data_IF_955714797455
#
_entry.id   IF_955714797455
#
_cell.length_a   1.000
_cell.length_b   1.000
_cell.length_c   1.000
_cell.angle_alpha   90.00
_cell.angle_beta   90.00
_cell.angle_gamma   90.00
#
_symmetry.space_group_name_H-M   'P 1'
#
loop_
_entity.id
_entity.type
_entity.pdbx_description
1 polymer ?
#
# COMPACT_ATOMS: atom_id res chain seq x y z
N UNK A 1 2.08 -19.19 11.35
CA UNK A 1 1.73 -19.88 9.96
C UNK A 1 2.29 -18.27 9.35
N UNK A 2 2.78 -17.77 7.97
CA UNK A 2 3.49 -16.67 7.57
C UNK A 2 2.86 -16.52 6.28
N UNK A 3 2.66 -15.28 5.76
CA UNK A 3 1.77 -15.09 4.53
C UNK A 3 3.14 -13.81 3.75
N UNK A 4 3.54 -14.07 2.80
CA UNK A 4 3.62 -13.04 1.97
C UNK A 4 2.89 -12.17 1.23
N UNK A 5 2.44 -11.09 1.65
CA UNK A 5 1.31 -10.15 0.83
C UNK A 5 1.75 -10.23 -0.95
N UNK A 6 2.92 -9.95 -1.43
CA UNK A 6 3.28 -9.99 -2.62
C UNK A 6 3.20 -11.16 -3.27
N UNK A 7 2.96 -12.31 -2.83
CA UNK A 7 3.39 -14.05 -3.19
C UNK A 7 2.20 -14.45 -4.20
N UNK A 8 2.31 -14.72 -5.56
CA UNK A 8 1.65 -15.64 -6.53
C UNK A 8 2.28 -16.37 -6.57
N UNK A 9 1.52 -17.58 -6.80
CA UNK A 9 0.16 -17.86 -6.07
C UNK A 9 0.10 -17.68 -4.70
N UNK A 10 -1.22 -17.04 -4.29
CA UNK A 10 -1.59 -16.52 -3.15
C UNK A 10 -1.13 -18.47 -1.80
N UNK A 11 -0.31 -18.02 -1.26
CA UNK A 11 0.68 -19.11 -0.44
C UNK A 11 0.91 -18.92 1.03
N UNK A 12 0.18 -19.29 2.00
CA UNK A 12 1.18 -19.41 3.30
C UNK A 12 2.19 -20.80 3.19
N UNK A 13 3.05 -20.26 3.95
CA UNK A 13 4.08 -20.84 4.74
C UNK A 13 4.20 -21.19 6.47
N UNK A 14 4.31 -22.20 7.02
CA UNK A 14 3.90 -22.47 8.05
C UNK A 14 5.63 -22.61 8.65
N UNK A 15 6.20 -21.45 9.26
CA UNK A 15 7.75 -21.73 10.18
C UNK A 15 7.87 -22.61 11.04
N UNK A 16 8.34 -23.67 10.83
CA UNK A 16 8.89 -25.08 11.39
C UNK A 16 9.71 -24.25 12.76
N UNK A 17 10.64 -23.65 12.72
CA UNK A 17 11.17 -23.39 14.00
C UNK A 17 10.22 -22.87 14.86
N UNK A 18 8.99 -22.29 15.21
CA UNK A 18 8.09 -21.44 15.53
C UNK A 18 6.86 -22.86 15.64
N UNK A 19 7.10 -23.56 15.15
CA UNK A 19 5.60 -24.37 15.28
C UNK A 19 5.84 -25.71 16.07
N UNK A 20 5.60 -25.65 17.37
CA UNK A 20 5.82 -26.75 18.57
C UNK A 20 4.93 -28.04 18.24
N UNK A 21 4.20 -27.88 17.00
CA UNK A 21 3.54 -29.48 16.88
C UNK A 21 2.69 -29.39 15.49
N UNK A 22 3.36 -29.58 14.23
CA UNK A 22 3.05 -29.80 12.99
C UNK A 22 1.74 -30.66 12.71
N UNK A 23 1.48 -32.07 13.36
CA UNK A 23 0.87 -33.26 13.15
C UNK A 23 -0.84 -32.83 13.84
N UNK A 24 -0.51 -31.80 15.23
CA UNK A 24 -2.45 -31.39 15.55
C UNK A 24 -2.62 -30.16 14.51
N UNK A 25 -1.37 -29.25 13.87
CA UNK A 25 -2.21 -28.59 12.50
C UNK A 25 -2.78 -29.25 11.72
N UNK A 26 -2.01 -30.21 11.33
CA UNK A 26 -2.58 -30.80 9.99
C UNK A 26 -3.69 -31.87 10.43
N UNK A 27 -3.53 -32.50 11.38
CA UNK A 27 -4.88 -32.78 12.37
C UNK A 27 -6.52 -31.76 12.19
N UNK A 28 -6.24 -30.76 12.53
CA UNK A 28 -7.06 -29.95 12.72
C UNK A 28 -7.72 -28.97 11.32
N UNK A 29 -6.93 -28.89 10.39
CA UNK A 29 -6.97 -28.40 9.04
C UNK A 29 -8.03 -28.83 8.01
N UNK A 30 -9.04 -28.31 8.20
CA UNK A 30 -10.44 -28.45 7.27
C UNK A 30 -10.30 -29.04 5.69
N UNK A 31 -8.92 -28.27 5.75
CA UNK A 31 -9.09 -28.01 3.76
C UNK A 31 -7.96 -29.27 3.67
N UNK A 32 -7.14 -29.89 3.93
CA UNK A 32 -6.01 -30.90 4.47
C UNK A 32 -5.13 -29.79 3.45
N UNK A 33 -4.90 -28.70 3.82
CA UNK A 33 -4.18 -27.88 3.23
C UNK A 33 -2.94 -27.73 3.64
N UNK A 34 -2.51 -28.49 4.80
CA UNK A 34 -1.07 -28.99 5.33
C UNK A 34 -0.14 -30.36 4.73
N UNK A 35 1.07 -30.04 4.31
CA UNK A 35 1.49 -31.05 3.85
C UNK A 35 2.89 -30.73 4.88
N UNK A 36 3.44 -31.51 5.56
CA UNK A 36 4.27 -31.53 6.63
C UNK A 36 5.45 -32.08 5.75
N UNK A 37 5.63 -32.72 4.74
CA UNK A 37 6.70 -33.10 4.29
C UNK A 37 7.26 -32.50 3.27
N UNK A 38 7.33 -31.62 3.12
CA UNK A 38 7.00 -30.44 2.37
C UNK A 38 8.57 -30.01 2.76
N UNK A 39 9.54 -30.37 2.22
CA UNK A 39 10.83 -29.76 2.48
C UNK A 39 11.25 -28.53 1.51
N UNK A 40 12.33 -27.81 1.74
CA UNK A 40 13.21 -27.00 1.11
C UNK A 40 13.61 -27.49 -0.68
N UNK A 41 13.41 -27.72 -1.16
CA UNK A 41 14.17 -27.70 -2.48
C UNK A 41 15.07 -26.93 -3.62
N UNK A 42 16.07 -27.02 -3.77
CA UNK A 42 17.27 -26.24 -4.04
C UNK A 42 17.25 -26.96 -5.72
N UNK A 43 17.39 -25.53 -6.68
CA UNK A 43 17.44 -26.15 -7.75
C UNK A 43 18.35 -25.46 -8.41
N UNK A 44 19.32 -26.00 -9.39
CA UNK A 44 20.58 -24.97 -10.27
C UNK A 44 19.68 -24.86 -11.68
N UNK A 45 20.27 -23.54 -11.90
CA UNK A 45 19.43 -23.26 -13.10
C UNK A 45 21.10 -22.31 -14.02
N UNK A 46 21.28 -23.29 -15.19
CA UNK A 46 22.36 -22.54 -16.14
C UNK A 46 21.55 -21.52 -16.63
N UNK A 47 22.08 -20.26 -16.82
CA UNK A 47 20.98 -19.02 -17.05
C UNK A 47 22.43 -17.54 -17.78
N UNK A 48 22.12 -17.72 -18.51
CA UNK A 48 22.58 -16.63 -19.83
C UNK A 48 23.17 -15.26 -19.06
N UNK A 49 22.05 -14.58 -18.60
CA UNK A 49 22.15 -13.65 -17.44
C UNK A 49 21.02 -13.13 -16.50
N UNK A 50 21.16 -12.84 -15.23
CA UNK A 50 20.60 -12.58 -14.47
C UNK A 50 19.72 -11.52 -13.94
N UNK A 51 18.47 -10.72 -14.66
CA UNK A 51 17.60 -9.80 -13.46
C UNK A 51 17.51 -9.61 -12.27
N UNK A 52 18.18 -8.93 -11.50
CA UNK A 52 17.64 -8.45 -10.68
C UNK A 52 16.37 -7.77 -10.11
N UNK A 53 15.56 -8.12 -9.13
CA UNK A 53 14.44 -7.63 -9.25
C UNK A 53 13.79 -7.55 -8.08
N UNK A 54 14.68 -7.59 -6.93
CA UNK A 54 14.65 -7.93 -5.38
C UNK A 54 13.13 -7.25 -4.33
N UNK A 55 12.48 -6.10 -5.12
CA UNK A 55 11.83 -5.75 -4.47
C UNK A 55 12.33 -4.54 -3.09
N UNK A 56 11.50 -4.25 -2.80
CA UNK A 56 11.86 -2.79 -1.76
C UNK A 56 11.40 -3.19 -0.14
N UNK A 57 11.59 -2.89 0.45
CA UNK A 57 11.74 -2.60 1.78
C UNK A 57 10.48 -1.11 2.26
N UNK A 58 9.21 -1.38 2.38
CA UNK A 58 8.40 -0.04 3.10
C UNK A 58 9.44 0.37 4.40
N UNK A 59 8.95 1.86 4.67
CA UNK A 59 9.17 2.28 6.10
C UNK A 59 7.96 1.79 6.86
N UNK A 60 8.07 1.47 8.20
CA UNK A 60 7.38 1.16 8.99
C UNK A 60 6.25 2.18 9.64
N UNK A 61 5.10 2.55 8.85
CA UNK A 61 4.42 3.23 9.36
C UNK A 61 3.86 3.21 10.83
N UNK A 62 3.63 2.68 11.54
CA UNK A 62 3.58 2.66 12.92
C UNK A 62 4.77 3.33 13.88
N UNK A 63 5.86 3.94 13.49
CA UNK A 63 6.90 4.61 14.21
C UNK A 63 6.35 5.80 14.63
N UNK A 64 4.90 6.19 13.36
CA UNK A 64 4.31 7.71 13.17
C UNK A 64 2.84 7.44 14.06
N UNK A 65 2.76 7.94 14.79
CA UNK A 65 1.55 8.14 15.75
C UNK A 65 0.36 9.00 14.48
N UNK A 66 0.91 10.13 13.78
CA UNK A 66 0.62 11.15 13.07
C UNK A 66 -1.02 10.72 12.16
N UNK A 67 -0.34 9.28 11.27
CA UNK A 67 -1.87 9.11 10.34
C UNK A 67 -1.89 7.37 11.17
N UNK A 68 -2.29 7.44 12.11
CA UNK A 68 -2.66 6.34 12.94
C UNK A 68 -2.66 4.62 11.67
N UNK A 69 -1.24 4.25 11.69
CA UNK A 69 -1.27 3.30 10.91
C UNK A 69 -1.15 2.35 12.16
N UNK A 70 -2.06 0.89 11.78
CA UNK A 70 -2.23 -0.48 12.61
C UNK A 70 -2.96 0.10 13.48
N UNK A 71 -4.05 1.08 13.72
CA UNK A 71 -4.94 1.56 14.63
C UNK A 71 -6.29 1.92 13.76
N UNK A 72 -6.14 2.45 12.52
CA UNK A 72 -6.96 2.93 12.10
C UNK A 72 -6.88 1.59 10.45
N UNK A 73 -8.31 0.82 10.35
CA UNK A 73 -7.75 -0.22 9.39
C UNK A 73 -7.95 0.22 8.00
N UNK A 74 -8.60 1.46 8.00
CA UNK A 74 -8.52 2.16 6.24
C UNK A 74 -7.48 2.68 6.40
N UNK A 75 -6.63 3.15 7.10
CA UNK A 75 -5.25 3.36 6.65
C UNK A 75 -4.29 1.97 6.30
N UNK A 76 -3.87 2.33 5.44
CA UNK A 76 -2.90 1.17 4.75
C UNK A 76 -2.02 2.10 4.15
N UNK A 77 -0.46 0.61 3.59
CA UNK A 77 0.89 1.02 2.82
C UNK A 77 0.44 0.83 1.42
N UNK A 78 0.80 1.73 0.36
CA UNK A 78 1.24 0.98 -0.76
C UNK A 78 0.42 -0.34 -0.89
N UNK A 79 1.28 -1.20 -1.16
CA UNK A 79 1.47 -2.25 -0.83
C UNK A 79 0.51 -3.14 -0.55
N UNK A 80 0.13 -2.86 0.26
CA UNK A 80 -1.58 -3.24 0.71
C UNK A 80 -2.47 -2.81 0.17
N UNK A 81 -2.44 -1.65 -0.50
CA UNK A 81 -3.80 -0.40 -1.15
C UNK A 81 -3.21 -1.79 -2.88
N UNK A 82 -2.36 -1.82 -2.99
CA UNK A 82 -2.04 -3.11 -4.35
C UNK A 82 -2.52 -4.12 -4.23
N UNK A 83 -2.47 -4.67 -3.12
CA UNK A 83 -3.00 -6.02 -3.04
C UNK A 83 -4.81 -6.26 -2.79
N UNK A 84 -5.22 -4.92 -2.52
CA UNK A 84 -6.66 -4.62 -2.40
C UNK A 84 -7.28 -5.00 -3.83
N UNK A 85 -6.29 -4.12 -5.07
CA UNK A 85 -6.40 -3.98 -6.33
C UNK A 85 -6.24 -4.78 -6.71
N UNK A 86 -5.70 -6.04 -6.27
CA UNK A 86 -5.16 -7.70 -7.26
C UNK A 86 -5.75 -8.46 -7.20
N UNK A 87 -6.27 -8.72 -8.32
CA UNK A 87 -7.25 -10.05 -8.56
C UNK A 87 -7.19 -11.59 -7.64
N UNK A 88 -5.65 -11.35 -7.22
CA UNK A 88 -5.00 -12.77 -6.38
C UNK A 88 -5.09 -12.38 -4.77
N UNK A 89 -5.76 -11.35 -4.42
CA UNK A 89 -5.34 -10.23 -3.25
C UNK A 89 -6.84 -10.83 -2.52
N UNK A 90 -6.78 -9.94 -1.16
CA UNK A 90 -7.83 -10.34 -0.25
C UNK A 90 -9.31 -10.35 -0.36
N UNK A 91 -9.78 -9.04 -1.53
CA UNK A 91 -10.70 -8.91 -1.91
C UNK A 91 -10.85 -9.33 -3.16
N UNK A 92 -9.87 -10.06 -3.83
CA UNK A 92 -10.46 -10.69 -5.31
C UNK A 92 -10.31 -9.68 -6.72
N UNK A 93 -9.66 -8.30 -6.01
CA UNK A 93 -9.86 -7.13 -6.85
C UNK A 93 -10.86 -5.92 -7.20
N UNK A 94 -11.69 -6.34 -6.10
CA UNK A 94 -12.70 -5.49 -5.86
C UNK A 94 -12.11 -4.17 -4.57
N UNK A 95 -12.14 -3.28 -4.94
CA UNK A 95 -11.87 -1.92 -4.14
C UNK A 95 -13.21 -1.60 -2.31
N UNK A 96 -12.45 -2.35 -1.60
CA UNK A 96 -12.93 -2.40 -0.19
C UNK A 96 -12.33 -1.97 0.71
N UNK A 97 -12.89 -1.07 1.82
CA UNK A 97 -12.70 -0.60 2.80
C UNK A 97 -12.01 -2.25 3.74
N UNK A 98 -11.31 -2.20 4.53
CA UNK A 98 -10.64 -3.44 5.16
C UNK A 98 -11.46 -2.92 6.76
N UNK A 99 -12.21 -1.86 7.43
CA UNK A 99 -13.18 -1.72 8.25
C UNK A 99 -14.47 -2.49 7.87
N UNK A 100 -14.81 -2.32 6.99
CA UNK A 100 -16.43 -2.60 6.65
C UNK A 100 -16.84 -3.20 5.88
N UNK A 101 -16.03 -3.68 4.70
CA UNK A 101 -16.25 -4.09 3.19
C UNK A 101 -16.86 -3.37 2.38
N UNK A 102 -17.27 -2.07 2.71
CA UNK A 102 -17.84 -0.84 1.54
C UNK A 102 -16.96 -0.58 0.79
N UNK A 103 -17.58 -0.34 -0.41
CA UNK A 103 -16.64 0.25 -1.40
C UNK A 103 -16.10 2.04 -0.81
N UNK A 104 -14.80 2.70 -0.52
CA UNK A 104 -14.81 3.79 -0.59
C UNK A 104 -15.19 4.75 -1.69
N UNK A 105 -15.71 6.38 -1.22
CA UNK A 105 -15.57 7.25 -2.37
C UNK A 105 -14.57 8.09 -2.45
N UNK A 106 -14.07 8.17 -1.47
CA UNK A 106 -12.75 9.00 -1.77
C UNK A 106 -11.34 7.98 -1.32
N UNK A 107 -10.19 8.53 -1.94
CA UNK A 107 -9.29 7.67 -1.53
C UNK A 107 -7.87 8.88 -1.27
N UNK A 108 -7.04 9.12 -0.57
CA UNK A 108 -6.31 9.64 -0.44
C UNK A 108 -4.79 9.07 0.20
N UNK A 109 -3.95 9.33 -1.08
CA UNK A 109 -2.13 9.39 -0.92
C UNK A 109 -1.34 10.34 -0.47
N UNK A 110 -0.77 9.56 0.78
CA UNK A 110 -0.02 10.66 1.78
C UNK A 110 1.80 10.28 1.39
N UNK A 111 2.54 11.42 0.45
CA UNK A 111 3.38 11.41 0.05
C UNK A 111 4.71 11.12 1.10
N UNK A 112 5.58 11.16 1.00
CA UNK A 112 7.36 11.10 1.80
C UNK A 112 6.85 10.75 3.58
N UNK A 113 6.01 9.51 3.64
CA UNK A 113 5.80 9.10 4.78
C UNK A 113 6.91 8.09 5.56
N UNK A 114 7.39 8.44 6.19
CA UNK A 114 8.68 8.01 6.72
C UNK A 114 10.37 8.69 6.04
N UNK A 115 9.86 9.44 4.91
CA UNK A 115 10.90 9.88 4.14
C UNK A 115 10.95 11.73 4.30
N UNK A 116 12.42 12.35 4.00
CA UNK A 116 12.84 13.67 3.83
C UNK A 116 12.24 14.45 5.10
N UNK A 117 12.79 13.61 6.56
CA UNK A 117 12.29 13.80 7.63
C UNK A 117 13.79 14.09 8.13
N UNK A 118 13.66 15.32 9.32
CA UNK A 118 14.68 14.99 10.59
C UNK A 118 14.65 14.48 11.81
N UNK A 119 13.67 14.33 11.98
CA UNK A 119 13.42 13.26 13.41
C UNK A 119 13.80 11.92 13.13
N UNK A 120 13.73 11.91 14.92
CA UNK A 120 14.28 10.34 14.42
C UNK A 120 13.48 9.53 14.59
N UNK A 121 14.28 7.86 13.58
CA UNK A 121 13.22 7.42 13.27
C UNK A 121 12.74 7.61 11.47
N UNK A 122 13.08 8.88 10.58
CA UNK A 122 13.17 9.29 9.70
C UNK A 122 14.65 9.23 9.08
N UNK A 123 14.18 9.08 7.55
CA UNK A 123 15.28 9.05 6.76
C UNK A 123 15.20 10.74 6.12
N UNK A 124 16.56 11.24 5.90
CA UNK A 124 16.37 12.50 5.26
C UNK A 124 16.24 12.68 3.52
N UNK A 125 16.46 11.52 3.12
CA UNK A 125 16.52 11.64 1.97
C UNK A 125 15.20 11.01 1.00
N UNK A 126 15.23 10.96 -0.19
CA UNK A 126 14.08 10.36 -0.80
C UNK A 126 14.45 9.22 -1.73
N UNK A 127 13.16 8.50 -1.72
CA UNK A 127 13.42 6.68 -2.48
C UNK A 127 12.75 6.99 -4.09
N UNK A 128 12.53 8.18 -4.69
CA UNK A 128 12.57 8.76 -5.56
C UNK A 128 11.34 7.99 -6.45
N UNK A 129 10.52 6.92 -5.72
CA UNK A 129 9.64 6.19 -6.67
C UNK A 129 8.59 6.17 -6.14
N UNK A 130 8.57 6.46 -4.83
CA UNK A 130 6.60 6.49 -4.51
C UNK A 130 5.73 7.72 -5.36
N UNK A 131 6.42 8.64 -5.88
CA UNK A 131 5.49 9.17 -6.60
C UNK A 131 4.85 8.88 -7.70
N UNK A 132 5.99 7.96 -8.36
CA UNK A 132 5.11 7.14 -9.56
C UNK A 132 4.31 6.23 -9.15
N UNK A 133 4.69 5.27 -8.51
CA UNK A 133 3.90 4.26 -7.76
C UNK A 133 2.28 4.92 -7.41
N UNK A 134 2.45 5.63 -6.26
CA UNK A 134 1.38 6.53 -6.07
C UNK A 134 0.21 6.91 -7.06
N UNK A 135 0.73 7.71 -8.46
CA UNK A 135 0.22 8.26 -9.43
C UNK A 135 -0.75 6.91 -10.28
N UNK A 136 0.54 5.73 -10.39
CA UNK A 136 -0.36 4.57 -11.24
C UNK A 136 -1.17 3.90 -10.28
N UNK A 137 -1.22 3.85 -9.34
CA UNK A 137 -2.35 3.62 -7.87
C UNK A 137 -3.57 3.86 -7.87
N UNK A 138 -3.46 5.29 -8.29
CA UNK A 138 -4.39 6.64 -8.43
C UNK A 138 -4.69 6.37 -9.69
N UNK A 139 -4.80 6.25 -10.90
CA UNK A 139 -4.66 6.36 -12.21
C UNK A 139 -5.44 4.66 -12.64
N UNK A 140 -5.10 3.55 -11.55
CA UNK A 140 -5.48 2.43 -12.03
C UNK A 140 -7.06 2.50 -11.56
N UNK A 141 -6.79 2.80 -10.55
CA UNK A 141 -8.10 3.00 -9.39
C UNK A 141 -9.46 4.05 -10.07
N UNK A 142 -9.04 5.18 -10.45
CA UNK A 142 -10.26 5.80 -11.48
C UNK A 142 -10.34 4.87 -12.90
N UNK A 143 -9.10 4.50 -13.21
CA UNK A 143 -9.51 3.87 -14.89
C UNK A 143 -11.11 2.81 -14.30
N UNK A 144 -10.35 1.49 -13.05
CA UNK A 144 -10.86 0.65 -12.99
C UNK A 144 -12.64 0.49 -11.95
N UNK A 145 -12.72 2.00 -11.36
CA UNK A 145 -13.80 2.42 -10.68
C UNK A 145 -14.90 3.40 -11.17
N UNK A 146 -14.08 4.35 -12.15
CA UNK A 146 -14.30 5.51 -12.74
C UNK A 146 -14.51 6.42 -11.98
N UNK A 147 -15.68 7.27 -12.42
CA UNK A 147 -15.97 8.68 -11.21
C UNK A 147 -16.61 8.33 -10.19
N UNK A 148 -16.78 7.23 -9.61
CA UNK A 148 -17.34 6.84 -8.52
C UNK A 148 -16.12 7.43 -7.06
N UNK A 149 -15.64 7.03 -7.43
CA UNK A 149 -14.02 7.23 -6.44
C UNK A 149 -13.18 8.51 -6.86
N UNK A 150 -13.52 9.21 -5.67
CA UNK A 150 -12.02 10.52 -5.82
C UNK A 150 -11.10 10.26 -5.35
N UNK A 151 -9.74 10.26 -6.38
CA UNK A 151 -8.51 10.45 -6.36
C UNK A 151 -7.86 11.40 -5.61
N UNK A 152 -6.95 11.68 -4.44
CA UNK A 152 -6.42 12.57 -4.24
C UNK A 152 -4.92 12.51 -3.72
N UNK A 153 -3.80 12.67 -4.15
CA UNK A 153 -2.60 12.80 -3.82
C UNK A 153 -2.06 14.23 -2.94
N UNK A 154 -1.59 13.50 -1.91
CA UNK A 154 -0.92 14.91 -1.01
C UNK A 154 0.16 14.60 -0.72
N UNK A 155 1.45 15.63 -1.35
CA UNK A 155 2.90 15.95 -1.86
C UNK A 155 2.99 17.16 -1.74
N UNK A 156 4.99 16.84 -1.20
CA UNK A 156 5.34 18.19 -0.85
C UNK A 156 5.69 18.97 -1.95
N UNK A 157 6.47 17.79 -3.20
CA UNK A 157 6.95 18.31 -4.67
C UNK A 157 6.67 17.06 -5.34
N UNK A 158 6.46 16.79 -6.23
CA UNK A 158 6.31 15.84 -7.10
C UNK A 158 7.57 15.32 -7.73
N UNK A 159 8.19 14.07 -7.62
CA UNK A 159 9.17 14.11 -8.03
C UNK A 159 8.87 13.18 -9.45
N UNK A 160 8.82 13.23 -10.16
CA UNK A 160 8.92 12.37 -11.96
C UNK A 160 9.51 12.82 -12.50
N UNK A 161 10.92 12.56 -11.75
CA UNK A 161 12.09 12.53 -12.47
C UNK A 161 12.70 11.68 -13.57
N UNK A 162 12.31 11.30 -14.68
CA UNK A 162 12.70 10.43 -15.69
C UNK A 162 11.84 10.28 -17.15
N UNK A 163 12.69 9.38 -18.33
CA UNK A 163 11.85 10.10 -19.46
C UNK A 163 10.86 9.49 -19.39
N UNK A 164 9.88 10.73 -19.87
CA UNK A 164 8.47 10.12 -20.18
C UNK A 164 7.31 10.35 -18.64
N UNK A 165 8.06 10.61 -17.32
CA UNK A 165 7.46 10.54 -15.94
C UNK A 165 6.22 11.98 -16.03
N UNK A 166 7.25 13.28 -16.42
CA UNK A 166 6.32 14.19 -16.32
C UNK A 166 5.20 14.25 -17.31
N UNK A 167 4.83 13.42 -18.47
CA UNK A 167 3.86 13.22 -19.27
C UNK A 167 2.98 12.07 -18.84
N UNK A 168 3.81 11.19 -18.17
CA UNK A 168 2.76 10.34 -16.80
C UNK A 168 1.70 11.08 -15.85
N UNK A 169 2.59 12.10 -15.13
CA UNK A 169 1.84 13.19 -14.24
C UNK A 169 0.92 13.92 -14.54
N UNK A 170 1.30 14.57 -15.87
CA UNK A 170 0.04 15.31 -16.43
C UNK A 170 -1.15 14.51 -17.00
N UNK A 171 -0.67 13.25 -17.49
CA UNK A 171 -2.01 12.37 -17.76
C UNK A 171 -2.88 11.86 -16.50
N UNK A 172 -2.18 11.29 -15.42
CA UNK A 172 -2.88 11.35 -14.06
C UNK A 172 -3.80 12.68 -14.11
N UNK A 173 -3.43 13.84 -14.47
CA UNK A 173 -4.22 14.70 -13.68
C UNK A 173 -5.59 15.14 -14.57
N UNK A 174 -4.59 15.05 -15.90
CA UNK A 174 -5.71 15.91 -16.85
C UNK A 174 -6.62 14.54 -17.63
N UNK A 175 -6.40 13.18 -17.47
CA UNK A 175 -7.52 12.20 -18.04
C UNK A 175 -7.72 11.54 -17.43
N UNK A 176 -7.56 11.25 -16.19
CA UNK A 176 -7.85 10.29 -14.88
C UNK A 176 -8.67 11.37 -13.72
N UNK A 177 -8.29 12.38 -14.05
CA UNK A 177 -9.16 13.16 -13.05
C UNK A 177 -8.27 13.05 -11.58
N UNK A 178 -7.16 12.76 -11.48
CA UNK A 178 -6.09 12.65 -10.01
C UNK A 178 -6.09 14.25 -9.42
N UNK A 179 -6.63 14.50 -8.41
CA UNK A 179 -6.69 15.94 -7.68
C UNK A 179 -5.02 15.73 -7.18
N UNK A 180 -4.25 16.51 -7.20
CA UNK A 180 -3.21 16.66 -6.84
C UNK A 180 -2.89 18.03 -5.32
N UNK A 181 -2.73 17.98 -4.56
CA UNK A 181 -2.76 18.80 -3.06
C UNK A 181 -1.22 18.85 -2.76
N UNK A 182 -0.63 20.17 -3.22
CA UNK A 182 0.44 20.35 -2.60
C UNK A 182 0.22 20.58 -0.87
N UNK A 183 0.38 19.74 0.19
CA UNK A 183 0.32 20.17 1.50
C UNK A 183 0.75 18.75 1.67
N UNK A 184 1.39 18.74 3.30
CA UNK A 184 1.28 17.21 3.96
C UNK A 184 0.00 17.67 4.88
N UNK A 185 -0.57 16.54 4.59
CA UNK A 185 -1.60 16.36 6.16
C UNK A 185 -0.75 16.16 7.80
N UNK A 186 -1.08 16.97 8.32
CA UNK A 186 -0.69 16.87 9.70
C UNK A 186 -0.88 15.71 10.56
N UNK A 187 -2.38 15.23 10.48
CA UNK A 187 -3.46 14.20 11.29
C UNK A 187 -4.52 13.62 9.85
N UNK A 188 -4.78 12.18 10.80
CA UNK A 188 -5.84 11.29 10.30
C UNK A 188 -6.71 11.02 11.30
N UNK A 189 -7.40 11.30 11.69
CA UNK A 189 -8.67 11.28 12.25
C UNK A 189 -10.01 10.21 12.05
N UNK A 190 -10.49 9.33 13.10
CA UNK A 190 -11.85 8.77 12.72
C UNK A 190 -13.19 9.69 13.03
N UNK A 191 -13.95 10.44 12.03
CA UNK A 191 -15.15 10.89 12.79
C UNK A 191 -15.70 9.99 13.50
N UNK A 192 -16.50 10.29 14.72
CA UNK A 192 -17.15 9.05 15.68
C UNK A 192 -18.62 8.58 15.03
N UNK A 193 -19.05 9.83 14.30
CA UNK A 193 -20.72 9.50 14.10
C UNK A 193 -20.29 9.03 12.54
N UNK A 194 -19.98 8.73 12.26
CA UNK A 194 -19.85 8.47 10.73
C UNK A 194 -19.05 7.02 10.20
N UNK A 195 -17.76 7.56 10.66
CA UNK A 195 -16.46 6.04 11.14
C UNK A 195 -15.61 6.24 9.80
N UNK A 196 -15.79 7.47 9.01
CA UNK A 196 -15.23 8.45 8.36
C UNK A 196 -13.37 8.60 8.32
N UNK A 197 -12.86 8.85 7.77
CA UNK A 197 -11.30 9.68 8.14
C UNK A 197 -11.44 10.90 7.54
N UNK A 198 -10.83 11.90 8.72
CA UNK A 198 -10.81 12.66 8.42
C UNK A 198 -9.46 13.47 8.36
N UNK A 199 -9.07 14.15 7.31
CA UNK A 199 -7.34 14.85 6.94
C UNK A 199 -7.27 15.72 7.03
N UNK A 200 -6.53 16.21 8.20
CA UNK A 200 -6.20 17.60 8.26
C UNK A 200 -5.01 18.21 7.78
N UNK A 201 -5.17 19.21 6.76
CA UNK A 201 -3.75 19.76 5.82
C UNK A 201 -4.42 21.29 6.18
N UNK A 202 -3.18 21.98 5.56
CA UNK A 202 -3.23 23.59 5.27
C UNK A 202 -3.08 23.77 3.80
N UNK A 203 -4.23 24.80 3.36
CA UNK A 203 -4.48 24.74 2.22
C UNK A 203 -3.50 25.89 1.52
N UNK A 204 -2.95 26.62 0.39
CA UNK A 204 -1.97 27.49 0.02
C UNK A 204 -2.32 28.82 0.46
N UNK A 205 -3.56 29.18 1.17
CA UNK A 205 -3.82 30.09 1.58
C UNK A 205 -3.77 30.39 3.05
N UNK A 206 -3.13 29.10 3.52
CA UNK A 206 -3.11 29.32 5.04
C UNK A 206 -4.27 28.47 6.17
N UNK A 207 -4.83 28.19 5.36
CA UNK A 207 -6.24 27.72 6.27
C UNK A 207 -5.98 26.58 5.91
N UNK A 208 -6.77 25.82 7.50
CA UNK A 208 -6.73 24.09 7.80
C UNK A 208 -8.04 24.17 6.80
N UNK A 209 -7.58 22.94 6.42
CA UNK A 209 -8.84 22.28 5.42
C UNK A 209 -8.65 20.50 5.95
N UNK A 210 -10.06 20.09 6.08
CA UNK A 210 -10.65 18.68 6.43
C UNK A 210 -11.42 18.24 5.44
#
# INVERSE_FOLDING_TARGET
CMRYPQATPYAFSIDMERCSNIDELVRICPASAILPEDTRKTRTLDVGSIILAPGADLFNPQVLDTYQYGVLPDVVTSLDYERILSASGPTKGELLRPSNGKSPKKIAWIQCVGSRGVQKGLVSYCSSACCMYALKEAMVTRERFGGEVEATIFYMDMRTAGKDYETYLERAKNEYGVRLVRSRPHTVEMEPSTGELVLSYFTYDGKVAL
#
